data_IF_617682508582
#
_entry.id   IF_617682508582
#
_cell.length_a   1.000
_cell.length_b   1.000
_cell.length_c   1.000
_cell.angle_alpha   90.00
_cell.angle_beta   90.00
_cell.angle_gamma   90.00
#
_symmetry.space_group_name_H-M   'P 1'
#
loop_
_entity.id
_entity.type
_entity.pdbx_description
1 polymer ?
#
# COMPACT_ATOMS: atom_id res chain seq x y z
N UNK A 1 9.30 2.25 7.67
CA UNK A 1 8.75 3.54 6.97
C UNK A 1 7.49 3.41 8.47
N UNK A 2 5.91 3.10 8.16
CA UNK A 2 5.13 2.69 8.39
C UNK A 2 5.03 2.63 10.03
N UNK A 3 5.28 1.41 10.41
CA UNK A 3 5.69 0.88 11.63
C UNK A 3 6.65 2.30 12.37
N UNK A 4 7.38 2.62 11.85
CA UNK A 4 8.13 3.97 12.85
C UNK A 4 7.56 5.41 12.63
N UNK A 5 6.42 4.99 12.32
CA UNK A 5 6.09 6.79 11.83
C UNK A 5 4.95 6.79 13.02
N UNK A 6 5.08 7.78 13.81
CA UNK A 6 3.52 8.29 14.11
C UNK A 6 2.27 8.74 14.33
N UNK A 7 2.83 9.96 13.35
CA UNK A 7 1.71 11.21 12.87
C UNK A 7 2.24 11.70 11.54
N UNK A 8 0.73 11.27 10.74
CA UNK A 8 1.00 11.40 9.16
C UNK A 8 2.03 12.60 8.90
N UNK A 9 1.80 13.45 9.57
CA UNK A 9 2.91 14.90 9.23
C UNK A 9 4.20 14.27 9.03
N UNK A 10 4.96 13.50 9.73
CA UNK A 10 6.11 12.97 9.29
C UNK A 10 6.66 12.28 8.05
N UNK A 11 5.45 11.73 7.41
CA UNK A 11 5.47 11.24 6.01
C UNK A 11 5.64 12.32 5.38
N UNK A 12 7.14 13.05 4.91
CA UNK A 12 7.32 13.97 4.25
C UNK A 12 8.00 12.78 2.79
N UNK A 13 8.44 13.64 1.73
CA UNK A 13 8.55 13.26 0.79
C UNK A 13 10.10 12.94 0.71
N UNK A 14 10.83 13.78 1.50
CA UNK A 14 12.19 13.33 2.15
C UNK A 14 12.24 11.97 2.57
N UNK A 15 11.43 11.57 3.86
CA UNK A 15 11.41 10.44 4.62
C UNK A 15 10.89 9.50 3.81
N UNK A 16 9.85 9.40 2.91
CA UNK A 16 9.60 8.23 1.85
C UNK A 16 10.61 8.24 0.83
N UNK A 17 11.36 8.81 0.79
CA UNK A 17 12.77 8.64 -0.49
C UNK A 17 13.84 7.76 -0.04
N UNK A 18 13.64 8.13 1.42
CA UNK A 18 14.97 7.64 2.27
C UNK A 18 14.75 6.47 2.45
N UNK A 19 13.50 6.14 3.13
CA UNK A 19 12.88 5.02 3.19
C UNK A 19 12.86 3.79 2.14
N UNK A 20 12.44 4.59 0.79
CA UNK A 20 12.47 3.13 -0.06
C UNK A 20 14.48 3.19 -1.08
N UNK A 21 15.04 4.25 -0.44
CA UNK A 21 16.25 4.25 -0.70
C UNK A 21 16.30 4.84 -2.22
N UNK A 22 15.42 5.63 -2.78
CA UNK A 22 15.57 5.56 -4.50
C UNK A 22 15.13 7.43 -4.31
N UNK A 23 15.34 8.07 -5.08
CA UNK A 23 14.32 9.48 -5.69
C UNK A 23 13.57 9.34 -6.46
N UNK A 24 12.20 10.10 -6.15
CA UNK A 24 10.79 10.27 -6.82
C UNK A 24 10.96 10.86 -7.51
N UNK A 25 9.95 10.95 -8.77
CA UNK A 25 9.42 12.14 -9.93
C UNK A 25 8.61 12.78 -9.52
N UNK A 26 9.27 14.13 -8.41
CA UNK A 26 7.65 14.88 -8.24
C UNK A 26 6.94 15.68 -9.40
N UNK A 27 6.15 15.83 -8.72
CA UNK A 27 5.09 16.77 -10.21
C UNK A 27 5.26 18.19 -10.10
N UNK A 28 4.87 18.94 -10.95
CA UNK A 28 5.44 20.47 -11.23
C UNK A 28 5.57 21.34 -9.85
N UNK A 29 4.83 20.82 -9.06
CA UNK A 29 4.43 21.81 -7.35
C UNK A 29 4.94 20.86 -6.02
N UNK A 30 6.04 19.80 -6.70
CA UNK A 30 6.69 18.66 -5.41
C UNK A 30 5.66 18.01 -4.76
N UNK A 31 4.03 18.55 -4.50
CA UNK A 31 3.27 17.81 -3.55
C UNK A 31 2.60 16.31 -3.89
N UNK A 32 2.75 16.17 -5.04
CA UNK A 32 2.88 15.16 -5.45
C UNK A 32 3.69 14.36 -6.00
N UNK A 33 4.16 13.02 -6.64
CA UNK A 33 5.18 12.54 -7.29
C UNK A 33 4.93 10.97 -6.99
N UNK A 34 6.05 10.37 -7.76
CA UNK A 34 6.12 8.57 -7.99
C UNK A 34 7.03 8.13 -7.72
N UNK A 35 7.48 7.30 -7.95
CA UNK A 35 8.17 6.17 -7.90
C UNK A 35 7.87 4.49 -8.45
N UNK A 36 8.49 4.32 -9.65
CA UNK A 36 7.87 3.08 -9.86
C UNK A 36 9.17 2.02 -9.96
N UNK A 37 9.23 0.69 -9.67
CA UNK A 37 10.30 -0.29 -9.60
C UNK A 37 9.72 -1.31 -10.35
N UNK A 38 10.28 -1.69 -11.58
CA UNK A 38 9.80 -2.63 -12.55
C UNK A 38 10.20 -3.82 -12.26
N UNK A 39 9.94 -4.82 -11.87
CA UNK A 39 10.28 -6.50 -11.41
C UNK A 39 11.02 -6.82 -12.50
N UNK A 40 11.55 -8.10 -12.55
CA UNK A 40 12.79 -8.54 -13.12
C UNK A 40 11.86 -9.39 -14.23
N UNK A 41 11.04 -9.68 -14.42
CA UNK A 41 10.06 -10.48 -15.21
C UNK A 41 9.65 -9.15 -16.52
N UNK A 42 9.43 -8.00 -15.93
CA UNK A 42 9.17 -6.75 -16.78
C UNK A 42 7.71 -6.92 -17.18
N UNK A 43 6.50 -7.45 -16.37
CA UNK A 43 5.35 -7.71 -16.47
C UNK A 43 4.55 -6.98 -15.34
N UNK A 44 5.60 -6.43 -14.56
CA UNK A 44 4.36 -6.20 -13.43
C UNK A 44 5.50 -4.93 -12.80
N UNK A 45 5.20 -3.82 -11.99
CA UNK A 45 5.87 -3.02 -11.42
C UNK A 45 5.46 -2.45 -9.86
N UNK A 46 6.10 -2.19 -8.92
CA UNK A 46 6.20 -1.73 -7.98
C UNK A 46 5.43 -0.29 -8.24
N UNK A 47 4.38 0.65 -7.51
CA UNK A 47 4.33 2.25 -7.43
C UNK A 47 4.44 2.82 -6.47
N UNK A 48 5.38 3.61 -6.15
CA UNK A 48 4.95 4.28 -4.71
C UNK A 48 4.91 5.91 -5.12
N UNK A 49 3.47 6.16 -4.61
CA UNK A 49 3.13 7.38 -4.89
C UNK A 49 2.52 8.45 -3.83
N UNK A 50 2.58 9.52 -3.52
CA UNK A 50 2.57 10.18 -2.27
C UNK A 50 1.50 11.90 -3.19
N UNK A 51 0.96 11.90 -2.19
CA UNK A 51 0.58 13.67 -2.67
C UNK A 51 -0.03 14.14 -1.18
N UNK A 52 0.49 15.43 -1.07
CA UNK A 52 0.22 16.09 0.36
C UNK A 52 -0.33 17.35 -0.39
N UNK A 53 -1.43 16.80 -0.14
CA UNK A 53 -2.69 18.57 0.00
C UNK A 53 -2.55 19.16 1.26
N UNK A 54 -2.25 20.24 1.42
CA UNK A 54 -2.00 21.01 2.65
C UNK A 54 -2.81 22.00 3.02
N UNK A 55 -4.01 22.01 2.08
CA UNK A 55 -5.11 22.57 1.71
C UNK A 55 -6.72 21.91 2.42
N UNK A 56 -6.23 20.63 2.38
CA UNK A 56 -7.14 19.79 2.68
C UNK A 56 -6.77 18.35 3.47
N UNK A 57 -5.84 18.31 4.44
CA UNK A 57 -4.99 17.29 4.70
C UNK A 57 -5.61 16.19 4.81
N UNK A 58 -6.38 15.55 5.08
CA UNK A 58 -7.12 14.64 4.80
C UNK A 58 -7.68 13.86 3.28
N UNK A 59 -7.07 14.47 2.50
CA UNK A 59 -6.84 14.00 0.93
C UNK A 59 -5.19 13.54 0.78
N UNK A 60 -4.64 14.11 2.02
CA UNK A 60 -3.18 13.40 1.99
C UNK A 60 -2.66 12.03 1.91
N UNK A 61 -2.33 11.39 1.23
CA UNK A 61 -1.96 9.84 1.13
C UNK A 61 -0.41 9.37 0.78
N UNK A 62 0.07 8.41 1.03
CA UNK A 62 1.08 7.64 0.71
C UNK A 62 0.49 6.50 0.15
N UNK A 63 0.80 5.92 -1.24
CA UNK A 63 0.28 4.60 -1.59
C UNK A 63 1.17 3.66 -1.94
N UNK A 64 1.44 2.49 -2.00
CA UNK A 64 2.39 1.23 -2.88
C UNK A 64 1.17 0.71 -3.57
N UNK A 65 1.21 0.27 -4.68
CA UNK A 65 0.44 -0.14 -5.87
C UNK A 65 1.48 -1.61 -6.60
N UNK A 66 0.60 -2.77 -6.30
CA UNK A 66 1.12 -3.44 -7.40
C UNK A 66 0.63 -3.48 -9.19
N UNK A 67 1.16 -3.02 -9.80
CA UNK A 67 0.52 -3.21 -11.38
C UNK A 67 0.74 -3.46 -11.92
N UNK A 68 0.56 -3.58 -13.12
CA UNK A 68 1.24 -3.91 -14.40
C UNK A 68 1.58 -3.29 -15.26
N UNK A 69 2.70 -3.68 -15.99
CA UNK A 69 3.43 -3.14 -16.78
C UNK A 69 3.39 -3.73 -18.50
N UNK A 70 3.05 -4.66 -18.13
CA UNK A 70 2.64 -5.55 -19.75
C UNK A 70 1.47 -5.71 -19.72
N UNK A 71 0.28 -6.19 -21.22
CA UNK A 71 -0.64 -6.67 -21.54
C UNK A 71 -0.36 -8.33 -21.21
N UNK A 72 0.30 -8.80 -21.89
CA UNK A 72 0.59 -10.18 -21.12
C UNK A 72 0.50 -10.56 -19.88
N UNK A 73 0.77 -10.17 -18.66
CA UNK A 73 0.69 -10.09 -16.90
C UNK A 73 -0.68 -10.77 -16.82
N UNK A 74 -0.70 -12.14 -16.02
CA UNK A 74 -1.06 -12.78 -15.66
C UNK A 74 -1.89 -12.34 -14.29
N UNK A 75 -3.27 -11.40 -14.62
CA UNK A 75 -3.76 -10.98 -13.31
C UNK A 75 -4.16 -12.38 -12.03
N UNK A 76 -4.35 -13.45 -12.54
CA UNK A 76 -4.47 -14.76 -11.46
C UNK A 76 -3.03 -14.94 -10.82
N UNK A 77 -2.02 -14.89 -11.31
CA UNK A 77 -0.75 -15.20 -10.86
C UNK A 77 0.22 -13.97 -10.93
N UNK A 78 0.09 -12.87 -9.92
CA UNK A 78 0.72 -11.51 -10.17
C UNK A 78 2.00 -11.99 -8.71
N UNK A 79 3.30 -11.32 -9.07
CA UNK A 79 4.16 -11.72 -8.28
C UNK A 79 3.90 -10.90 -6.44
N UNK A 80 2.85 -11.12 -5.90
CA UNK A 80 2.65 -10.12 -4.97
C UNK A 80 3.25 -11.53 -3.60
N UNK A 81 4.04 -11.38 -3.46
CA UNK A 81 4.85 -11.87 -2.52
C UNK A 81 4.86 -11.31 -1.00
N UNK A 82 3.86 -10.08 -0.65
CA UNK A 82 3.52 -9.50 0.63
C UNK A 82 2.67 -10.54 1.23
N UNK A 83 3.00 -11.57 1.78
CA UNK A 83 1.56 -12.34 2.79
C UNK A 83 0.64 -11.16 3.64
N UNK A 84 -0.60 -11.53 3.21
CA UNK A 84 -1.71 -10.51 4.14
C UNK A 84 -1.38 -10.62 5.32
N UNK A 85 -1.40 -12.13 6.14
CA UNK A 85 -1.30 -12.59 7.18
C UNK A 85 -0.03 -11.49 7.77
N UNK A 86 1.38 -12.46 7.09
CA UNK A 86 2.60 -11.33 8.03
C UNK A 86 2.51 -10.26 8.06
N UNK A 87 1.45 -8.97 7.36
CA UNK A 87 1.50 -8.13 7.28
C UNK A 87 0.46 -7.61 8.35
N UNK A 88 -0.63 -8.06 8.18
CA UNK A 88 -1.89 -7.39 9.59
C UNK A 88 -1.16 -7.84 10.55
N UNK A 89 -0.49 -8.88 10.88
CA UNK A 89 0.24 -8.97 11.82
C UNK A 89 1.45 -7.72 12.58
N UNK A 90 2.44 -7.80 11.46
CA UNK A 90 3.64 -6.44 11.74
C UNK A 90 2.43 -4.86 12.26
N UNK A 91 1.72 -4.79 11.30
CA UNK A 91 0.90 -3.75 11.76
C UNK A 91 0.37 -3.60 12.99
N UNK A 92 -0.69 -4.88 13.11
CA UNK A 92 -1.28 -4.70 14.56
C UNK A 92 -0.12 -4.80 15.67
N UNK A 93 0.79 -5.30 15.54
CA UNK A 93 2.34 -5.57 16.70
C UNK A 93 2.70 -4.17 16.71
N UNK A 94 2.43 -2.63 15.89
CA UNK A 94 2.94 -1.32 15.87
C UNK A 94 1.85 -0.04 16.70
N UNK A 95 0.73 -1.45 16.78
CA UNK A 95 -0.22 -0.71 18.10
C UNK A 95 -1.20 0.15 17.16
N UNK A 96 -1.17 0.08 15.51
CA UNK A 96 -2.58 0.11 15.18
C UNK A 96 -3.80 -0.77 15.35
N UNK A 97 -4.62 0.15 15.53
CA UNK A 97 -5.90 -0.60 15.96
C UNK A 97 -6.76 -1.32 14.69
N UNK A 98 -7.14 -2.76 14.54
CA UNK A 98 -8.34 -3.05 13.11
C UNK A 98 -9.49 -2.04 13.32
N UNK A 99 -10.19 -2.03 12.08
CA UNK A 99 -11.45 -1.11 11.77
C UNK A 99 -12.48 -2.08 11.48
N UNK A 100 -13.64 -1.97 11.70
CA UNK A 100 -14.47 -3.06 10.92
C UNK A 100 -13.77 -3.63 9.23
N UNK A 101 -13.90 -5.25 9.01
CA UNK A 101 -13.66 -5.18 7.78
C UNK A 101 -14.54 -5.03 6.71
N UNK A 102 -13.87 -4.67 5.28
CA UNK A 102 -15.03 -4.09 4.24
C UNK A 102 -14.97 -5.49 3.25
N UNK A 103 -16.00 -6.30 3.17
CA UNK A 103 -16.09 -7.12 2.28
C UNK A 103 -16.83 -6.90 0.74
N UNK A 104 -16.67 -7.66 -0.23
CA UNK A 104 -17.28 -7.57 -1.67
C UNK A 104 -18.74 -8.51 -1.53
N UNK A 105 -19.25 -8.32 -2.29
CA UNK A 105 -20.84 -8.80 -2.65
C UNK A 105 -20.43 -10.19 -2.65
N UNK A 106 -19.10 -10.65 -3.20
CA UNK A 106 -19.23 -12.40 -3.10
C UNK A 106 -18.26 -12.40 -1.51
N UNK A 107 -18.23 -12.22 -0.45
CA UNK A 107 -18.11 -12.47 0.81
C UNK A 107 -16.54 -12.01 1.19
N UNK A 108 -15.77 -12.01 -0.32
CA UNK A 108 -14.16 -11.68 -0.14
C UNK A 108 -13.60 -10.24 0.82
N UNK A 109 -12.88 -10.59 0.94
CA UNK A 109 -11.90 -8.98 1.82
C UNK A 109 -11.58 -7.98 1.04
N UNK A 110 -12.33 -7.19 1.10
CA UNK A 110 -12.42 -5.74 -0.01
C UNK A 110 -11.56 -4.92 0.62
N UNK A 111 -11.19 -4.59 1.73
CA UNK A 111 -9.98 -3.82 2.36
C UNK A 111 -10.30 -4.27 3.81
N UNK A 112 -8.96 -4.05 4.34
CA UNK A 112 -8.84 -4.04 5.74
C UNK A 112 -7.97 -2.81 6.32
N UNK A 113 -9.19 -1.77 7.43
CA UNK A 113 -8.18 -0.81 7.60
C UNK A 113 -7.98 -0.68 9.19
N UNK A 114 -6.72 0.11 9.24
CA UNK A 114 -6.31 0.02 10.69
C UNK A 114 -5.56 2.07 11.01
N UNK A 115 -6.11 1.63 12.58
CA UNK A 115 -5.95 3.48 12.96
C UNK A 115 -4.89 3.65 13.83
N UNK A 116 -4.04 4.58 14.00
CA UNK A 116 -3.06 4.62 15.24
C UNK A 116 -3.09 6.26 14.90
N UNK A 117 -3.68 6.91 16.18
CA UNK A 117 -3.06 8.54 16.13
C UNK A 117 -3.87 8.94 15.09
N UNK A 118 -3.53 9.78 14.21
CA UNK A 118 -4.55 10.76 13.01
C UNK A 118 -3.66 10.13 11.47
N UNK A 119 -3.35 8.56 11.88
CA UNK A 119 -3.40 7.47 10.76
C UNK A 119 -3.95 6.76 10.10
N UNK A 120 -4.63 6.70 8.99
CA UNK A 120 -5.24 5.56 8.82
C UNK A 120 -4.61 4.79 7.73
N UNK A 121 -4.26 3.01 7.68
CA UNK A 121 -3.83 2.67 6.82
C UNK A 121 -4.80 1.72 6.40
N UNK A 122 -4.70 1.29 5.33
CA UNK A 122 -5.91 0.43 4.50
C UNK A 122 -5.40 -0.43 3.19
N UNK A 123 -5.32 -1.76 3.24
CA UNK A 123 -4.69 -3.04 3.14
C UNK A 123 -5.96 -3.14 1.78
N UNK A 124 -5.77 -3.41 0.54
CA UNK A 124 -6.33 -4.22 -0.53
C UNK A 124 -6.15 -5.51 -0.83
N UNK A 125 -6.17 -6.57 -0.69
CA UNK A 125 -5.82 -8.02 -0.85
C UNK A 125 -5.82 -8.22 -1.95
N UNK A 126 -4.99 -9.19 -2.71
CA UNK A 126 -5.70 -10.22 -4.07
C UNK A 126 -5.31 -11.52 -3.66
N UNK A 127 -6.85 -11.87 -4.30
CA UNK A 127 -6.96 -12.94 -3.79
C UNK A 127 -6.53 -14.38 -4.88
N UNK A 128 -5.27 -14.90 -4.17
CA UNK A 128 -4.63 -15.91 -5.36
C UNK A 128 -5.35 -17.52 -4.85
N UNK A 129 -6.10 -17.79 -6.33
CA UNK A 129 -6.53 -19.12 -5.91
C UNK A 129 -5.22 -20.22 -5.83
N UNK A 130 -5.97 -21.15 -5.32
CA UNK A 130 -4.84 -22.73 -5.72
C UNK A 130 -4.83 -23.14 -6.42
N UNK A 131 -2.87 -23.21 -6.77
CA UNK A 131 -2.66 -23.90 -7.90
C UNK A 131 -2.03 -25.11 -7.76
N UNK A 132 -1.20 -26.35 -8.38
CA UNK A 132 -0.78 -27.58 -8.16
C UNK A 132 -0.11 -27.47 -7.05
N UNK A 133 1.05 -26.78 -6.91
CA UNK A 133 2.21 -26.59 -5.61
C UNK A 133 1.38 -25.58 -4.74
N UNK A 134 0.52 -24.80 -4.67
CA UNK A 134 0.10 -23.84 -3.55
C UNK A 134 -0.88 -23.57 -3.12
N UNK A 135 -1.37 -24.05 -1.88
CA UNK A 135 -2.96 -23.35 -1.10
C UNK A 135 -2.98 -21.97 -2.30
N UNK A 136 -4.68 -21.65 -2.15
CA UNK A 136 -5.22 -20.45 -2.21
C UNK A 136 -4.67 -19.82 -0.78
N UNK A 137 -4.31 -18.20 -1.49
CA UNK A 137 -3.50 -17.36 0.10
C UNK A 137 -3.91 -16.55 -0.60
N UNK A 138 -4.35 -15.02 -0.01
CA UNK A 138 -4.01 -13.87 -0.20
C UNK A 138 -2.92 -13.06 0.35
N UNK A 139 -2.33 -11.89 -0.60
CA UNK A 139 -1.06 -10.98 -0.32
C UNK A 139 -2.08 -9.92 -0.66
N UNK A 140 -0.91 -9.09 -0.35
CA UNK A 140 -1.17 -7.48 -0.23
C UNK A 140 -1.13 -6.43 -1.56
N UNK A 141 -1.98 -6.08 -2.61
CA UNK A 141 -2.14 -5.99 -3.83
C UNK A 141 -1.79 -4.23 -3.93
N UNK A 142 -2.46 -3.55 -2.90
CA UNK A 142 -2.29 -2.01 -2.56
C UNK A 142 -2.22 -2.41 -0.74
N UNK A 143 -1.23 -1.12 -0.59
CA UNK A 143 -1.73 -0.21 1.05
C UNK A 143 -1.34 0.91 0.36
N UNK A 144 -1.87 1.77 1.35
CA UNK A 144 -2.10 3.08 1.58
C UNK A 144 -2.05 4.08 3.15
N UNK A 145 -1.65 4.86 3.60
CA UNK A 145 -1.56 5.58 4.35
C UNK A 145 -2.32 7.02 4.26
N UNK A 146 -3.60 7.15 5.30
CA UNK A 146 -3.75 9.11 5.01
C UNK A 146 -3.81 9.34 5.94
N UNK A 147 -3.98 10.85 5.71
CA UNK A 147 -4.08 11.67 7.47
C UNK A 147 -5.75 11.10 7.61
N UNK A 148 -6.26 10.76 8.56
CA UNK A 148 -7.74 10.90 9.14
C UNK A 148 -8.10 11.26 10.20
N UNK A 149 -9.01 11.84 10.86
CA UNK A 149 -9.27 13.58 12.09
C UNK A 149 -8.86 14.62 11.84
N UNK A 150 -9.14 15.15 12.76
CA UNK A 150 -8.61 16.85 12.93
C UNK A 150 -7.13 16.89 13.24
#
# INVERSE_FOLDING_TARGET
MIKNTNDFKELTRDYIQDAIGKRFTPDADGKSGFYTLRLPSGEWQYSVTYNFDRAFTSNSIVSLKLIKSAKTADERSPPCELDLQSYRASIESSGFKPEPITYSEIGWIAALRYTRNNMLVQIVPHHLPSARDRPARDCVKSLSIQKFGE
#
